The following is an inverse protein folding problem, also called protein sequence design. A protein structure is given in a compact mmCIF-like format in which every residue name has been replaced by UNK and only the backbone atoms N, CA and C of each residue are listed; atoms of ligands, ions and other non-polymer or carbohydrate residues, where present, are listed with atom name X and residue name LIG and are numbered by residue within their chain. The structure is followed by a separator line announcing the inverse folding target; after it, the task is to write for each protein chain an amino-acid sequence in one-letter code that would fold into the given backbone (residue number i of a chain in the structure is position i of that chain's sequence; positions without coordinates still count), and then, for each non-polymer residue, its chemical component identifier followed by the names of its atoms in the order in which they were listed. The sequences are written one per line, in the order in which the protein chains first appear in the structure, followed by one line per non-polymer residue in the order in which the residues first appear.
data_IF_825059467905
#
_entry.id   IF_825059467905
#
_cell.length_a   1.000
_cell.length_b   1.000
_cell.length_c   1.000
_cell.angle_alpha   90.00
_cell.angle_beta   90.00
_cell.angle_gamma   90.00
#
_symmetry.space_group_name_H-M   'P 1'
#
loop_
_entity.id
_entity.type
_entity.pdbx_description
1 polymer ?
#
# COMPACT_ATOMS: atom_id res chain seq x y z
N UNK A 1 -12.48 0.33 16.03
CA UNK A 1 -11.16 0.05 16.01
C UNK A 1 -9.68 0.79 16.09
N UNK A 2 -9.68 1.43 15.30
CA UNK A 2 -8.28 2.81 14.93
C UNK A 2 -8.34 3.69 16.53
N UNK A 3 -9.50 4.11 16.56
CA UNK A 3 -9.33 4.85 17.39
C UNK A 3 -8.97 4.06 18.54
N UNK A 4 -9.65 3.46 19.53
CA UNK A 4 -9.03 2.79 20.14
C UNK A 4 -7.50 2.26 20.97
N UNK A 5 -7.18 2.03 19.73
CA UNK A 5 -5.63 1.53 19.71
C UNK A 5 -4.41 2.88 20.17
N UNK A 6 -4.94 3.62 20.45
CA UNK A 6 -4.08 4.86 20.49
C UNK A 6 -2.92 5.17 20.09
N UNK A 7 -3.40 5.35 18.59
CA UNK A 7 -1.99 5.15 17.81
C UNK A 7 -1.65 6.58 17.61
N UNK A 8 -2.40 7.56 17.56
CA UNK A 8 -2.50 8.97 17.61
C UNK A 8 -1.58 9.91 18.68
N UNK A 9 -0.97 8.66 20.09
CA UNK A 9 -0.53 8.96 20.90
C UNK A 9 1.33 8.33 20.66
N UNK A 10 1.54 7.37 20.01
CA UNK A 10 2.73 6.84 19.19
C UNK A 10 3.13 6.94 18.80
N UNK A 11 3.73 8.25 18.18
CA UNK A 11 4.22 8.63 16.56
C UNK A 11 5.31 7.37 16.01
N UNK A 12 6.13 6.81 16.79
CA UNK A 12 7.22 5.54 16.58
C UNK A 12 6.79 4.30 16.27
N UNK A 13 5.16 4.54 16.67
CA UNK A 13 4.21 2.78 15.55
C UNK A 13 4.71 2.83 14.70
N UNK A 14 5.38 1.57 13.82
CA UNK A 14 5.06 1.24 12.77
C UNK A 14 3.63 0.53 12.59
N UNK A 15 2.61 1.12 11.41
CA UNK A 15 1.32 0.59 10.99
C UNK A 15 1.67 0.37 9.67
N UNK A 16 1.00 -1.21 9.16
CA UNK A 16 1.42 -2.34 8.43
C UNK A 16 -0.39 -2.32 8.23
N UNK A 17 -1.27 -1.76 6.82
CA UNK A 17 -2.68 -2.47 6.93
C UNK A 17 -2.83 -3.19 5.37
N UNK A 18 -3.67 -3.75 5.52
CA UNK A 18 -3.81 -4.60 4.10
C UNK A 18 -5.52 -4.35 4.03
N UNK A 19 -5.52 -4.17 2.46
CA UNK A 19 -7.00 -3.89 2.38
C UNK A 19 -7.39 -4.14 0.75
N UNK A 20 -8.62 -3.57 0.45
CA UNK A 20 -8.96 -3.24 -0.79
C UNK A 20 -8.77 -1.15 -0.98
N UNK A 21 -8.14 -1.26 -2.72
CA UNK A 21 -7.80 -0.20 -3.05
C UNK A 21 -8.51 1.06 -2.84
N UNK A 22 -9.98 0.76 -2.65
CA UNK A 22 -10.89 1.85 -2.29
C UNK A 22 -10.87 2.28 -0.93
N UNK A 23 -10.32 2.05 0.10
CA UNK A 23 -10.04 1.94 1.12
C UNK A 23 -8.82 2.73 1.57
N UNK A 24 -7.83 3.30 0.69
CA UNK A 24 -5.93 3.18 0.77
C UNK A 24 -6.13 4.98 1.32
N UNK A 25 -7.12 5.82 1.20
CA UNK A 25 -6.97 7.19 1.50
C UNK A 25 -7.92 7.54 2.57
N UNK A 26 -9.28 7.00 3.02
CA UNK A 26 -9.75 6.74 3.75
C UNK A 26 -9.30 6.25 5.19
N UNK A 27 -8.42 5.68 5.27
CA UNK A 27 -7.31 4.78 6.15
C UNK A 27 -6.27 5.47 6.45
N UNK A 28 -5.00 5.75 5.52
CA UNK A 28 -3.98 6.18 5.80
C UNK A 28 -4.33 7.45 6.25
N UNK A 29 -5.45 8.48 5.60
CA UNK A 29 -5.42 10.15 6.16
C UNK A 29 -6.69 9.55 7.28
N UNK A 30 -6.90 8.90 7.67
CA UNK A 30 -7.80 8.79 9.30
C UNK A 30 -7.23 10.05 10.34
N UNK A 31 -8.06 10.82 11.13
CA UNK A 31 -7.76 10.77 12.53
C UNK A 31 -6.46 10.85 13.23
N UNK A 32 -6.99 9.35 13.45
CA UNK A 32 -6.35 8.42 14.22
C UNK A 32 -5.08 8.22 14.17
N UNK A 33 -5.22 8.79 12.85
CA UNK A 33 -3.00 8.48 12.43
C UNK A 33 -2.14 9.77 12.10
N UNK A 34 -2.99 10.66 12.97
CA UNK A 34 -2.18 12.29 12.82
C UNK A 34 -1.16 12.36 12.59
N UNK A 35 -0.43 11.48 13.92
CA UNK A 35 0.88 11.75 14.26
C UNK A 35 1.71 10.17 14.28
N UNK A 36 1.27 9.42 13.32
CA UNK A 36 1.50 8.16 13.10
C UNK A 36 2.74 8.17 11.72
N UNK A 37 3.61 8.72 11.40
CA UNK A 37 4.43 8.34 10.22
C UNK A 37 4.65 7.56 10.13
N UNK A 38 5.11 6.58 10.60
CA UNK A 38 4.93 5.09 9.84
C UNK A 38 4.10 4.64 9.51
N UNK A 39 3.15 4.98 8.38
CA UNK A 39 2.13 3.95 8.27
C UNK A 39 2.35 3.78 6.23
N UNK A 40 2.26 2.49 6.29
CA UNK A 40 2.28 2.07 4.81
C UNK A 40 0.67 0.96 4.66
N UNK A 41 -0.08 0.63 3.32
CA UNK A 41 -1.34 -0.07 3.28
C UNK A 41 -1.25 -0.56 1.97
N UNK A 42 -0.97 -1.90 2.38
CA UNK A 42 -1.18 -3.11 1.23
C UNK A 42 -2.37 -3.21 0.58
N UNK A 43 -1.99 -2.93 -0.98
CA UNK A 43 -3.47 -3.69 -1.56
C UNK A 43 -3.25 -4.87 -2.82
N UNK A 44 -3.40 -5.96 -2.58
CA UNK A 44 -3.64 -7.15 -3.30
C UNK A 44 -4.22 -6.77 -4.39
N UNK A 45 -3.90 -6.66 -5.55
CA UNK A 45 -4.61 -6.75 -7.16
C UNK A 45 -4.52 -7.60 -8.26
N UNK A 46 -5.49 -8.11 -8.15
CA UNK A 46 -5.68 -9.42 -9.04
C UNK A 46 -5.99 -9.14 -10.20
N UNK A 47 -4.82 -8.91 -11.22
CA UNK A 47 -5.23 -9.06 -12.41
C UNK A 47 -6.01 -10.44 -12.98
N UNK A 48 -7.36 -9.91 -13.03
CA UNK A 48 -7.93 -10.97 -13.83
C UNK A 48 -7.85 -11.05 -14.95
N UNK A 49 -6.97 -11.35 -15.98
CA UNK A 49 -7.20 -11.23 -16.75
C UNK A 49 -8.33 -12.42 -18.03
N UNK A 50 -9.10 -11.83 -18.16
CA UNK A 50 -10.45 -12.23 -19.96
C UNK A 50 -10.93 -13.24 -19.12
N UNK A 51 -12.28 -12.68 -18.78
CA UNK A 51 -13.45 -13.22 -19.82
C UNK A 51 -13.25 -14.50 -20.87
N UNK A 52 -13.20 -15.96 -20.41
CA UNK A 52 -12.96 -16.65 -22.03
C UNK A 52 -14.29 -16.86 -22.57
N UNK A 53 -14.46 -15.65 -23.96
CA UNK A 53 -15.82 -15.82 -25.25
C UNK A 53 -14.43 -15.86 -26.17
N UNK A 54 -13.71 -17.24 -26.30
CA UNK A 54 -12.98 -18.03 -27.29
C UNK A 54 -12.57 -18.92 -27.25
N UNK A 55 -12.65 -20.33 -27.19
CA UNK A 55 -11.57 -21.37 -27.22
C UNK A 55 -10.84 -21.09 -28.60
N UNK A 56 -9.72 -20.80 -28.11
CA UNK A 56 -8.19 -20.70 -29.04
C UNK A 56 -7.29 -21.22 -27.94
N UNK A 57 -6.68 -22.20 -28.76
CA UNK A 57 -5.57 -23.06 -27.98
C UNK A 57 -4.02 -22.06 -27.77
N UNK A 58 -3.90 -21.70 -26.23
CA UNK A 58 -3.14 -20.74 -26.32
C UNK A 58 -2.12 -21.86 -25.62
N UNK A 59 -0.89 -21.99 -26.57
CA UNK A 59 0.44 -22.21 -25.74
C UNK A 59 0.63 -20.86 -24.87
N UNK A 60 1.28 -20.49 -24.33
CA UNK A 60 2.29 -19.55 -23.33
C UNK A 60 1.12 -18.45 -22.44
N UNK A 61 0.66 -19.66 -21.14
CA UNK A 61 0.27 -18.80 -20.33
C UNK A 61 1.92 -18.12 -19.31
N UNK A 62 1.75 -16.53 -20.07
CA UNK A 62 2.55 -15.71 -19.72
C UNK A 62 1.21 -15.57 -18.21
N UNK A 63 1.88 -15.65 -16.89
CA UNK A 63 1.37 -15.81 -15.65
C UNK A 63 1.06 -14.03 -15.61
N UNK A 64 0.29 -13.49 -16.08
CA UNK A 64 0.21 -12.39 -15.17
C UNK A 64 -0.43 -12.17 -13.75
N UNK A 65 0.87 -12.28 -12.82
CA UNK A 65 0.59 -12.36 -11.35
C UNK A 65 0.15 -11.60 -10.37
N UNK A 66 -0.23 -11.89 -9.41
CA UNK A 66 -1.49 -10.61 -8.83
C UNK A 66 0.08 -9.80 -8.35
N UNK A 67 -0.26 -8.34 -8.29
CA UNK A 67 0.64 -7.64 -7.84
C UNK A 67 0.17 -6.95 -6.38
N UNK A 68 0.93 -6.57 -5.58
CA UNK A 68 0.91 -5.69 -4.71
C UNK A 68 1.30 -4.73 -4.62
N UNK A 69 0.86 -3.74 -4.31
CA UNK A 69 0.48 -2.04 -4.30
C UNK A 69 0.89 -1.86 -2.85
N UNK A 70 2.14 -0.79 -2.83
CA UNK A 70 2.23 -0.36 -1.00
C UNK A 70 1.79 1.24 -1.50
N UNK A 71 1.06 1.72 -0.50
CA UNK A 71 0.95 3.07 -0.77
C UNK A 71 1.51 3.41 1.08
N UNK A 72 2.03 4.54 1.06
CA UNK A 72 2.69 5.27 2.11
C UNK A 72 1.86 6.76 2.27
N UNK A 73 1.44 6.91 3.55
CA UNK A 73 0.99 8.39 3.94
C UNK A 73 2.16 9.33 4.12
N UNK A 74 2.14 10.69 3.14
CA UNK A 74 3.16 11.51 4.02
C UNK A 74 2.11 12.70 4.56
N UNK A 75 3.36 13.15 5.71
CA UNK A 75 2.33 13.88 6.40
C UNK A 75 2.66 15.89 6.15
N UNK A 76 3.39 15.81 5.17
CA UNK A 76 4.16 17.10 4.71
C UNK A 76 4.23 17.21 3.63
N UNK A 77 3.90 16.46 2.61
CA UNK A 77 4.39 16.83 0.87
C UNK A 77 3.66 17.50 0.19
N UNK A 78 2.40 17.82 0.45
CA UNK A 78 1.64 18.51 -0.56
C UNK A 78 1.33 20.06 0.18
N UNK A 79 2.46 21.06 -0.29
CA UNK A 79 2.07 22.55 0.68
C UNK A 79 2.24 22.17 2.11
N UNK A 80 2.50 21.53 2.86
CA UNK A 80 1.94 21.49 4.17
C UNK A 80 1.42 20.64 4.54
N UNK A 81 0.39 19.77 3.90
CA UNK A 81 -0.90 19.01 3.73
C UNK A 81 -0.50 17.42 3.55
N UNK A 82 -0.96 16.79 4.59
CA UNK A 82 -1.16 15.12 4.57
C UNK A 82 -1.40 14.38 3.24
N UNK A 83 -0.83 13.38 2.29
CA UNK A 83 -1.35 13.05 0.67
C UNK A 83 -0.63 11.41 1.46
N UNK A 84 -1.28 10.52 0.18
CA UNK A 84 -1.64 9.47 -0.03
C UNK A 84 -0.78 9.12 -1.73
N UNK A 85 0.77 8.57 -1.26
CA UNK A 85 1.55 7.93 -2.34
C UNK A 85 1.46 6.80 -2.85
N UNK A 86 1.87 5.93 -3.26
CA UNK A 86 2.28 4.67 -4.29
C UNK A 86 3.63 4.54 -3.91
N UNK A 87 4.17 3.55 -3.16
CA UNK A 87 5.72 3.73 -3.76
C UNK A 87 6.39 2.48 -3.88
N UNK A 88 5.57 1.62 -4.14
CA UNK A 88 6.12 0.50 -4.40
C UNK A 88 5.24 -0.69 -5.27
N UNK A 89 5.47 -1.67 -6.34
CA UNK A 89 4.98 -2.07 -7.14
C UNK A 89 5.58 -3.64 -7.18
N UNK A 90 5.13 -4.68 -6.73
CA UNK A 90 5.53 -6.12 -7.04
C UNK A 90 5.02 -7.02 -7.46
N UNK A 91 5.33 -8.24 -8.20
CA UNK A 91 4.73 -9.10 -8.38
C UNK A 91 5.10 -10.21 -7.29
N UNK A 92 3.39 -10.51 -6.98
CA UNK A 92 3.46 -11.38 -5.20
C UNK A 92 4.15 -12.62 -5.54
N UNK A 93 4.36 -13.41 -6.83
CA UNK A 93 4.81 -14.30 -7.41
C UNK A 93 6.71 -14.16 -7.31
N UNK A 94 7.44 -13.19 -7.24
CA UNK A 94 8.64 -12.55 -7.42
C UNK A 94 8.90 -12.39 -6.34
N UNK A 95 8.13 -12.32 -5.09
CA UNK A 95 8.78 -11.60 -3.81
C UNK A 95 9.18 -10.62 -3.41
N UNK A 96 8.95 -10.24 -2.29
CA UNK A 96 9.13 -8.53 -1.80
C UNK A 96 10.88 -8.69 -1.98
N UNK A 97 11.73 -7.75 -3.25
CA UNK A 97 12.82 -7.71 -3.39
C UNK A 97 13.52 -7.32 -1.31
N UNK A 98 14.99 -8.01 -1.74
CA UNK A 98 15.48 -8.06 -0.05
C UNK A 98 16.10 -6.85 0.64
N UNK A 99 16.49 -6.06 -0.29
CA UNK A 99 16.73 -4.11 -0.08
C UNK A 99 15.75 -3.37 0.11
N UNK A 100 14.50 -3.64 0.17
CA UNK A 100 13.41 -2.69 0.11
C UNK A 100 12.87 -2.07 1.60
N UNK A 101 12.69 -1.32 1.79
CA UNK A 101 12.83 -0.45 3.13
C UNK A 101 11.43 0.22 3.02
N UNK A 102 10.46 -0.46 3.24
CA UNK A 102 8.72 0.39 3.01
C UNK A 102 8.41 1.37 3.89
N UNK A 103 8.97 1.38 4.84
CA UNK A 103 9.06 2.74 6.03
C UNK A 103 10.42 3.71 5.89
N UNK A 104 11.19 3.71 4.71
CA UNK A 104 11.68 4.89 4.69
C UNK A 104 11.00 5.64 4.12
N UNK A 105 11.89 7.06 4.46
CA UNK A 105 11.42 8.14 3.99
C UNK A 105 12.11 9.09 4.57
N UNK A 106 12.63 10.47 3.98
CA UNK A 106 13.23 11.82 4.13
C UNK A 106 12.38 12.24 5.77
N UNK A 107 12.68 12.12 6.67
CA UNK A 107 12.45 12.43 7.93
C UNK A 107 13.28 13.78 7.78
N UNK A 108 13.20 15.08 7.65
CA UNK A 108 14.14 16.11 7.65
C UNK A 108 13.58 16.50 9.24
N UNK A 109 14.16 16.47 9.92
CA UNK A 109 13.83 16.80 11.28
C UNK A 109 13.53 18.69 11.32
#
# INVERSE_FOLDING_TARGET
FLEQCGLWSRPEVRLMVVGHRSHVETVLLHPSLRNTVHAIYLVLHNLVLHTPTIKLRERNSDKVGERVMVYRRCLYCNNGEADVQLVYLWNLASGLPRDVNLFYGNYVP
#
